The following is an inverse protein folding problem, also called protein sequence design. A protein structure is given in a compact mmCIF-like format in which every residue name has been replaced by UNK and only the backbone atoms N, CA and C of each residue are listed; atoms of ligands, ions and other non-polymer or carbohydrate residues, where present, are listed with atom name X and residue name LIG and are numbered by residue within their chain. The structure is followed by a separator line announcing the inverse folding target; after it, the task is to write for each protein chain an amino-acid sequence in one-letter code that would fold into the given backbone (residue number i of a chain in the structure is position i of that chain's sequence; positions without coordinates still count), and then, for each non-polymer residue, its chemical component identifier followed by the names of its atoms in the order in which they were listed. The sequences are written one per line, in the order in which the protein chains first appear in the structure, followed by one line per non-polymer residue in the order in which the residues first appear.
data_IF_760679234050
#
_entry.id   IF_760679234050
#
_cell.length_a   1.000
_cell.length_b   1.000
_cell.length_c   1.000
_cell.angle_alpha   90.00
_cell.angle_beta   90.00
_cell.angle_gamma   90.00
#
_symmetry.space_group_name_H-M   'P 1'
#
loop_
_entity.id
_entity.type
_entity.pdbx_description
1 polymer ?
#
# COMPACT_ATOMS: atom_id res chain seq x y z
N UNK A 1 78.18 16.05 -0.38
CA UNK A 1 77.13 14.43 -0.32
C UNK A 1 76.36 14.83 1.00
N UNK A 2 75.24 14.02 1.10
CA UNK A 2 74.38 14.56 2.38
C UNK A 2 73.49 12.81 2.51
N UNK A 3 74.03 12.65 3.63
CA UNK A 3 73.34 10.90 4.32
C UNK A 3 72.25 11.33 4.84
N UNK A 4 72.09 12.53 5.32
CA UNK A 4 70.77 12.91 5.47
C UNK A 4 69.47 12.67 4.24
N UNK A 5 70.22 13.55 3.19
CA UNK A 5 69.23 13.59 1.83
C UNK A 5 69.28 12.36 1.14
N UNK A 6 70.44 11.43 1.87
CA UNK A 6 69.81 9.59 1.13
C UNK A 6 68.52 9.44 1.19
N UNK A 7 68.74 9.46 2.80
CA UNK A 7 67.72 8.98 4.32
C UNK A 7 66.67 9.44 3.67
N UNK A 8 66.62 10.66 3.31
CA UNK A 8 64.60 11.37 3.27
C UNK A 8 64.51 11.04 1.84
N UNK A 9 65.67 10.43 0.95
CA UNK A 9 64.70 10.30 -0.22
C UNK A 9 64.44 8.93 -0.48
N UNK A 10 65.23 7.97 0.13
CA UNK A 10 64.55 6.39 0.50
C UNK A 10 63.05 6.16 0.95
N UNK A 11 63.23 7.40 1.82
CA UNK A 11 62.42 7.11 2.48
C UNK A 11 61.15 7.54 2.41
N UNK A 12 60.84 8.89 1.62
CA UNK A 12 59.67 9.74 0.42
C UNK A 12 59.82 8.04 -0.92
N UNK A 13 60.34 7.82 -1.01
CA UNK A 13 60.26 6.87 -2.25
C UNK A 13 59.74 5.24 -1.39
N UNK A 14 59.84 4.67 -0.62
CA UNK A 14 58.50 4.04 0.66
C UNK A 14 57.74 4.25 0.59
N UNK A 15 57.38 5.76 1.50
CA UNK A 15 56.14 5.87 1.90
C UNK A 15 55.28 6.02 0.61
N UNK A 16 55.98 6.23 -0.89
CA UNK A 16 55.22 6.11 -1.91
C UNK A 16 54.22 4.71 -2.61
N UNK A 17 55.42 3.92 -2.52
CA UNK A 17 55.34 2.75 -2.27
C UNK A 17 54.39 2.07 -1.73
N UNK A 18 54.12 2.08 -0.38
CA UNK A 18 53.32 1.59 0.73
C UNK A 18 52.15 2.45 0.20
N UNK A 19 52.22 3.26 0.23
CA UNK A 19 50.40 4.27 -0.36
C UNK A 19 50.02 3.22 -1.80
N UNK A 20 50.45 3.07 -2.81
CA UNK A 20 50.67 2.57 -3.70
C UNK A 20 49.35 1.25 -3.88
N UNK A 21 50.27 0.68 -2.57
CA UNK A 21 50.44 -0.78 -2.51
C UNK A 21 49.20 -0.80 -1.28
N UNK A 22 48.90 -0.10 -0.03
CA UNK A 22 47.60 -0.07 0.53
C UNK A 22 46.15 0.60 0.02
N UNK A 23 46.64 2.16 -0.28
CA UNK A 23 45.78 2.77 -0.72
C UNK A 23 45.18 2.69 -2.21
N UNK A 24 45.99 2.27 -2.93
CA UNK A 24 45.32 2.27 -4.49
C UNK A 24 45.30 0.86 -4.88
N UNK A 25 46.00 -0.40 -3.98
CA UNK A 25 45.75 -1.90 -4.42
C UNK A 25 46.03 -2.20 -5.14
N UNK A 26 47.29 -1.51 -5.85
CA UNK A 26 48.04 -2.13 -6.97
C UNK A 26 48.89 -3.54 -6.76
N UNK A 27 49.12 -3.96 -7.89
CA UNK A 27 49.80 -5.56 -7.78
C UNK A 27 51.44 -5.12 -7.29
N UNK A 28 51.63 -5.76 -6.32
CA UNK A 28 52.86 -6.34 -5.53
C UNK A 28 53.96 -5.64 -6.66
N UNK A 29 54.26 -6.18 -7.54
CA UNK A 29 55.17 -6.20 -8.44
C UNK A 29 55.09 -5.08 -9.33
N UNK A 30 54.45 -4.19 -9.50
CA UNK A 30 54.20 -2.94 -9.84
C UNK A 30 54.74 -1.91 -8.72
N UNK A 31 54.22 -2.24 -7.23
CA UNK A 31 54.73 -1.45 -6.51
C UNK A 31 56.39 -1.70 -5.72
N UNK A 32 56.58 -2.96 -5.98
CA UNK A 32 58.14 -2.78 -5.93
C UNK A 32 59.09 -2.44 -6.71
N UNK A 33 58.93 -2.88 -8.30
CA UNK A 33 59.21 -1.65 -9.56
C UNK A 33 59.65 -0.33 -9.30
N UNK A 34 58.01 0.41 -8.93
CA UNK A 34 58.55 1.91 -9.16
C UNK A 34 58.87 2.54 -7.73
N UNK A 35 58.92 1.40 -6.23
CA UNK A 35 59.27 2.38 -5.06
C UNK A 35 60.90 2.20 -5.46
N UNK A 36 61.97 0.87 -6.33
CA UNK A 36 63.30 0.53 -6.19
C UNK A 36 63.84 1.88 -7.50
N UNK A 37 63.23 1.82 -8.48
CA UNK A 37 63.34 2.98 -9.30
C UNK A 37 63.15 4.67 -8.72
N UNK A 38 62.22 4.74 -8.18
CA UNK A 38 62.11 5.64 -7.25
C UNK A 38 63.18 6.22 -5.92
N UNK A 39 63.46 5.20 -5.49
CA UNK A 39 64.34 5.18 -4.60
C UNK A 39 65.39 5.49 -5.14
N UNK A 40 66.52 4.28 -6.38
CA UNK A 40 67.47 4.63 -6.63
C UNK A 40 67.49 7.02 -7.19
N UNK A 41 66.32 6.85 -8.27
CA UNK A 41 66.65 8.17 -8.46
C UNK A 41 66.64 9.17 -7.52
N UNK A 42 65.47 9.55 -6.16
CA UNK A 42 65.34 10.21 -5.23
C UNK A 42 66.46 10.05 -4.22
N UNK A 43 67.02 8.61 -3.66
CA UNK A 43 67.61 8.74 -3.01
C UNK A 43 69.80 9.33 -3.85
N UNK A 44 69.94 8.54 -4.44
CA UNK A 44 71.18 8.72 -5.06
C UNK A 44 71.14 10.64 -5.35
N UNK A 45 69.70 11.43 -6.23
CA UNK A 45 69.60 12.58 -6.34
C UNK A 45 69.51 13.41 -5.05
N UNK A 46 69.02 12.89 -4.17
CA UNK A 46 69.20 13.99 -2.85
C UNK A 46 70.50 13.49 -2.57
N UNK A 47 70.77 13.09 -2.35
CA UNK A 47 72.29 12.65 -1.61
C UNK A 47 73.75 13.37 -2.14
N UNK A 48 73.46 13.42 -3.52
CA UNK A 48 74.80 14.01 -4.53
C UNK A 48 74.47 15.53 -4.82
N UNK A 49 72.97 15.39 -5.51
CA UNK A 49 72.82 17.08 -6.14
C UNK A 49 71.89 17.66 -4.92
N UNK A 50 72.52 18.83 -4.79
CA UNK A 50 71.87 20.35 -3.40
C UNK A 50 70.74 20.63 -4.76
N UNK A 51 70.83 20.76 -5.44
CA UNK A 51 69.68 21.26 -6.42
C UNK A 51 68.29 20.34 -6.38
N UNK A 52 68.65 19.00 -6.71
CA UNK A 52 67.68 18.23 -6.69
C UNK A 52 67.42 18.62 -5.10
N UNK A 53 67.84 18.04 -3.94
CA UNK A 53 67.42 18.53 -3.01
C UNK A 53 66.90 19.48 -2.54
N UNK A 54 67.10 20.52 -2.97
CA UNK A 54 66.10 21.95 -2.96
C UNK A 54 64.88 21.94 -3.22
N UNK A 55 64.53 21.18 -4.66
CA UNK A 55 63.92 20.93 -4.97
C UNK A 55 62.44 20.29 -5.00
N UNK A 56 63.46 18.75 -4.15
CA UNK A 56 62.83 18.06 -3.51
C UNK A 56 61.43 18.75 -2.29
N UNK A 57 62.69 18.99 -1.51
CA UNK A 57 62.36 19.84 -0.12
C UNK A 57 61.11 20.39 -0.49
N UNK A 58 61.42 21.46 -1.62
CA UNK A 58 60.42 22.15 -2.05
C UNK A 58 58.93 21.83 -2.37
N UNK A 59 59.06 20.61 -3.14
CA UNK A 59 57.86 19.93 -3.63
C UNK A 59 56.99 19.70 -2.64
N UNK A 60 57.26 19.51 -1.40
CA UNK A 60 56.76 18.88 -0.19
C UNK A 60 55.55 19.82 0.28
N UNK A 61 56.06 20.62 0.44
CA UNK A 61 54.93 21.92 0.62
C UNK A 61 54.10 22.45 -0.19
N UNK A 62 54.94 22.31 -1.62
CA UNK A 62 54.00 22.09 -2.88
C UNK A 62 52.64 21.49 -2.99
N UNK A 63 52.67 20.18 -2.62
CA UNK A 63 51.71 19.96 -2.32
C UNK A 63 50.03 20.06 -1.79
N UNK A 64 50.64 21.07 -0.96
CA UNK A 64 49.37 21.97 -0.01
C UNK A 64 49.26 23.61 -0.95
N UNK A 65 49.42 23.45 -2.22
CA UNK A 65 49.34 24.37 -2.66
C UNK A 65 47.85 24.34 -3.73
N UNK A 66 47.16 25.02 -4.49
CA UNK A 66 45.82 24.84 -5.13
C UNK A 66 45.78 23.83 -5.75
N UNK A 67 46.96 23.88 -6.86
CA UNK A 67 46.98 22.14 -7.91
C UNK A 67 47.12 20.92 -6.85
N UNK A 68 48.71 21.20 -5.73
CA UNK A 68 48.41 19.95 -4.94
C UNK A 68 46.92 19.34 -4.30
N UNK A 69 46.49 20.71 -4.00
CA UNK A 69 45.19 20.29 -3.12
C UNK A 69 44.33 19.12 -4.17
N UNK A 70 43.98 20.22 -5.45
CA UNK A 70 43.20 19.35 -6.08
C UNK A 70 43.26 17.77 -6.13
N UNK A 71 44.57 17.26 -6.68
CA UNK A 71 45.11 16.19 -6.30
C UNK A 71 44.96 15.34 -5.42
N UNK A 72 45.53 15.72 -4.49
CA UNK A 72 45.46 15.28 -2.92
C UNK A 72 43.48 14.64 -3.23
N UNK A 73 42.80 16.02 -3.16
CA UNK A 73 41.50 15.15 -3.15
C UNK A 73 40.64 14.56 -4.34
N UNK A 74 41.35 14.53 -5.39
CA UNK A 74 41.41 13.15 -6.27
C UNK A 74 41.92 11.78 -5.95
N UNK A 75 42.79 11.98 -5.08
CA UNK A 75 42.76 10.39 -4.44
C UNK A 75 42.72 10.36 -3.23
N UNK A 76 42.08 10.94 -2.10
CA UNK A 76 41.42 11.00 -1.65
C UNK A 76 40.07 10.13 -1.80
N UNK A 77 39.24 10.95 -2.75
CA UNK A 77 38.15 10.39 -3.58
C UNK A 77 38.23 8.97 -4.50
N UNK A 78 39.29 8.97 -4.95
CA UNK A 78 39.96 7.34 -5.34
C UNK A 78 40.06 6.51 -4.40
N UNK A 79 40.37 6.73 -3.33
CA UNK A 79 40.49 5.36 -1.77
C UNK A 79 39.28 5.63 -1.61
N UNK A 80 38.56 6.67 -1.06
CA UNK A 80 36.76 6.31 -0.58
C UNK A 80 35.95 6.03 -1.83
N UNK A 81 36.27 5.81 -2.95
CA UNK A 81 35.47 4.78 -3.86
C UNK A 81 35.55 3.70 -3.51
N UNK A 82 37.07 3.07 -3.80
CA UNK A 82 37.35 1.52 -3.99
C UNK A 82 37.18 1.34 -2.95
N UNK A 83 37.29 2.04 -1.24
CA UNK A 83 37.15 1.12 -0.05
C UNK A 83 35.57 1.61 0.32
N UNK A 84 35.31 2.56 1.27
CA UNK A 84 33.79 2.43 1.65
C UNK A 84 32.58 3.03 0.54
N UNK A 85 32.78 3.32 -0.66
CA UNK A 85 31.62 3.17 -1.48
C UNK A 85 31.37 2.30 -2.16
N UNK A 86 32.66 1.37 -2.27
CA UNK A 86 32.11 -0.13 -2.81
C UNK A 86 31.72 -0.93 -1.59
N UNK A 87 31.70 -0.83 -0.51
CA UNK A 87 31.46 -2.00 0.42
C UNK A 87 29.96 -1.32 0.97
N UNK A 88 29.65 0.24 1.03
CA UNK A 88 28.51 0.71 1.16
C UNK A 88 27.43 -0.08 -0.27
N UNK A 89 28.04 -0.59 -1.47
CA UNK A 89 27.34 -0.84 -2.73
C UNK A 89 26.81 -2.55 -2.37
N UNK A 90 28.12 -3.04 -2.01
CA UNK A 90 27.85 -4.64 -1.44
C UNK A 90 26.82 -4.71 -0.38
N UNK A 91 27.07 -3.63 0.41
CA UNK A 91 26.46 -4.19 1.98
C UNK A 91 24.47 -3.36 1.24
N UNK A 92 24.50 -2.69 0.69
CA UNK A 92 22.90 -2.54 0.06
C UNK A 92 22.54 -3.39 -0.80
N UNK A 93 23.30 -4.09 -1.49
CA UNK A 93 22.78 -5.33 -2.42
C UNK A 93 22.53 -6.23 -1.75
N UNK A 94 23.46 -6.58 -0.80
CA UNK A 94 22.90 -8.36 0.13
C UNK A 94 21.75 -7.53 0.88
N UNK A 95 21.54 -6.73 1.42
CA UNK A 95 20.52 -5.69 2.18
C UNK A 95 19.06 -5.99 1.05
N UNK A 96 19.30 -5.46 0.04
CA UNK A 96 18.34 -5.10 -0.91
C UNK A 96 17.93 -6.71 -1.40
N UNK A 97 18.47 -8.04 -1.76
CA UNK A 97 18.54 -9.46 -1.88
C UNK A 97 17.66 -9.66 -0.53
N UNK A 98 18.57 -9.66 0.51
CA UNK A 98 17.48 -9.98 1.73
C UNK A 98 16.46 -9.83 1.96
N UNK A 99 15.73 -8.75 1.71
CA UNK A 99 14.62 -8.21 2.21
C UNK A 99 13.48 -8.68 1.27
N UNK A 100 14.60 -8.66 -0.22
CA UNK A 100 13.54 -8.83 -0.91
C UNK A 100 12.98 -10.57 -1.26
N UNK A 101 14.11 -11.47 -0.82
CA UNK A 101 13.61 -12.81 -0.62
C UNK A 101 12.49 -12.67 0.38
N UNK A 102 13.04 -11.87 1.57
CA UNK A 102 11.78 -12.27 2.80
C UNK A 102 10.73 -11.61 2.91
N UNK A 103 10.41 -11.03 1.76
CA UNK A 103 9.00 -10.43 1.14
C UNK A 103 8.54 -11.52 0.40
N UNK A 104 9.59 -11.86 -0.71
CA UNK A 104 8.65 -13.72 -1.32
C UNK A 104 8.80 -14.51 -0.44
N UNK A 105 9.27 -14.95 1.12
CA UNK A 105 8.91 -16.09 1.77
C UNK A 105 7.29 -15.47 2.59
N UNK A 106 7.78 -14.46 2.79
CA UNK A 106 6.19 -13.81 3.45
C UNK A 106 5.31 -13.91 2.47
N UNK A 107 5.18 -13.48 1.55
CA UNK A 107 3.79 -13.83 0.31
C UNK A 107 3.90 -15.16 -0.17
N UNK A 108 4.84 -15.79 0.06
CA UNK A 108 4.53 -17.37 -0.53
C UNK A 108 3.80 -18.05 1.01
N UNK A 109 4.26 -17.83 2.34
CA UNK A 109 3.90 -18.44 3.34
C UNK A 109 2.48 -17.77 3.38
N UNK A 110 2.12 -16.59 3.27
CA UNK A 110 1.01 -15.92 3.25
C UNK A 110 -0.11 -16.33 2.06
N UNK A 111 0.36 -16.98 0.66
CA UNK A 111 -0.27 -17.40 0.02
C UNK A 111 -0.80 -18.73 0.61
N UNK A 112 0.15 -19.73 1.39
CA UNK A 112 -0.09 -21.11 1.83
C UNK A 112 -1.49 -21.13 2.66
N UNK A 113 -1.21 -20.18 3.66
CA UNK A 113 -1.83 -19.70 5.22
C UNK A 113 -3.09 -19.70 4.10
N UNK A 114 -3.54 -18.48 3.79
CA UNK A 114 -4.57 -18.36 3.07
C UNK A 114 -5.49 -19.25 2.38
N UNK A 115 -4.70 -20.01 1.61
CA UNK A 115 -5.18 -21.29 0.56
C UNK A 115 -5.49 -22.38 2.13
N UNK A 116 -4.97 -22.24 3.44
CA UNK A 116 -5.57 -23.04 4.33
C UNK A 116 -6.61 -23.00 5.18
N UNK A 117 -6.75 -21.24 5.13
CA UNK A 117 -7.88 -20.60 5.66
C UNK A 117 -9.29 -20.82 4.91
N UNK A 118 -9.50 -21.26 3.91
CA UNK A 118 -9.86 -21.45 3.05
C UNK A 118 -10.83 -22.78 3.28
N UNK A 119 -10.24 -23.78 4.01
CA UNK A 119 -10.90 -24.90 4.74
C UNK A 119 -12.24 -24.39 5.29
N UNK A 120 -11.58 -23.75 6.22
CA UNK A 120 -12.71 -23.03 7.30
C UNK A 120 -13.89 -22.37 6.93
N UNK A 121 -13.92 -21.64 6.25
CA UNK A 121 -14.52 -20.65 5.08
C UNK A 121 -15.71 -21.70 4.48
N UNK A 122 -14.77 -22.80 4.11
CA UNK A 122 -15.70 -23.48 2.93
C UNK A 122 -16.48 -24.28 4.21
N UNK A 123 -16.23 -24.65 5.01
CA UNK A 123 -16.84 -25.13 5.93
C UNK A 123 -18.20 -24.23 6.57
N UNK A 124 -17.33 -23.29 7.39
CA UNK A 124 -18.75 -22.29 7.74
C UNK A 124 -20.24 -21.62 6.52
N UNK A 125 -19.09 -21.53 5.44
CA UNK A 125 -20.41 -21.15 4.32
C UNK A 125 -21.02 -22.66 3.88
N UNK A 126 -20.85 -24.36 3.89
CA UNK A 126 -21.55 -25.13 4.21
C UNK A 126 -22.82 -25.26 5.30
N UNK A 127 -22.35 -24.73 6.11
CA UNK A 127 -23.25 -24.97 7.11
C UNK A 127 -24.51 -23.60 7.13
N UNK A 128 -24.02 -22.81 6.79
CA UNK A 128 -25.17 -21.81 6.16
C UNK A 128 -26.07 -21.74 5.07
N UNK A 129 -25.42 -22.76 4.06
CA UNK A 129 -26.11 -23.40 2.98
C UNK A 129 -26.81 -24.92 3.43
N UNK A 130 -26.62 -25.43 4.52
CA UNK A 130 -27.52 -26.25 5.30
C UNK A 130 -28.62 -25.44 5.78
N UNK A 131 -28.49 -24.30 6.78
CA UNK A 131 -29.72 -24.03 7.17
C UNK A 131 -30.46 -23.07 6.51
N UNK A 132 -30.27 -22.91 5.40
CA UNK A 132 -30.78 -22.30 4.53
C UNK A 132 -31.36 -23.70 4.02
N UNK A 133 -30.90 -24.36 3.65
CA UNK A 133 -31.75 -25.42 3.05
C UNK A 133 -32.65 -26.02 4.15
N UNK A 134 -32.62 -26.33 5.23
CA UNK A 134 -33.58 -26.28 6.29
C UNK A 134 -34.54 -25.15 6.57
N UNK A 135 -34.06 -24.17 6.01
CA UNK A 135 -35.61 -23.30 6.23
C UNK A 135 -36.40 -23.43 4.79
N UNK A 136 -35.70 -23.30 3.67
CA UNK A 136 -36.31 -23.86 2.51
C UNK A 136 -37.46 -25.10 2.50
N UNK A 137 -37.07 -26.28 3.20
CA UNK A 137 -38.01 -27.65 3.69
C UNK A 137 -39.41 -26.92 4.33
N UNK A 138 -38.99 -25.85 5.75
CA UNK A 138 -39.83 -25.18 6.18
C UNK A 138 -40.85 -24.37 5.43
N UNK A 139 -40.04 -23.57 4.20
CA UNK A 139 -41.19 -23.08 3.42
C UNK A 139 -42.08 -23.77 2.94
N UNK A 140 -41.43 -25.22 2.35
CA UNK A 140 -42.65 -25.82 1.54
C UNK A 140 -43.30 -26.31 2.08
N UNK A 141 -43.03 -26.77 3.32
CA UNK A 141 -44.26 -27.16 4.13
C UNK A 141 -45.53 -26.22 4.60
N UNK A 142 -45.19 -25.00 4.56
CA UNK A 142 -45.93 -23.92 5.00
C UNK A 142 -46.93 -23.84 3.78
N UNK A 143 -46.43 -23.50 2.23
CA UNK A 143 -46.87 -23.65 1.02
C UNK A 143 -47.70 -24.61 0.89
N UNK A 144 -47.35 -25.94 1.36
CA UNK A 144 -48.32 -27.44 1.09
C UNK A 144 -49.33 -26.97 1.85
N UNK A 145 -49.48 -26.35 3.44
CA UNK A 145 -50.90 -26.29 4.62
C UNK A 145 -51.20 -25.20 3.79
N UNK A 146 -51.06 -24.00 2.98
CA UNK A 146 -51.81 -22.48 2.60
C UNK A 146 -52.30 -23.48 1.39
N UNK A 147 -51.76 -24.80 0.27
CA UNK A 147 -52.57 -25.15 -0.52
C UNK A 147 -53.59 -25.64 -0.24
N UNK A 148 -53.24 -26.96 1.04
CA UNK A 148 -54.80 -27.37 1.19
C UNK A 148 -55.51 -26.38 1.62
N UNK A 149 -55.13 -25.77 2.73
CA UNK A 149 -56.71 -24.84 3.05
C UNK A 149 -57.12 -24.01 2.07
N UNK A 150 -56.57 -23.53 0.80
CA UNK A 150 -57.49 -23.04 -0.31
C UNK A 150 -58.00 -24.09 -0.95
N UNK A 151 -57.42 -25.30 -1.16
CA UNK A 151 -58.56 -26.12 -1.62
C UNK A 151 -59.93 -26.69 -0.67
N UNK A 152 -59.42 -26.61 0.35
CA UNK A 152 -60.98 -26.80 1.44
C UNK A 152 -61.76 -25.57 1.41
N UNK A 153 -61.18 -24.77 1.05
CA UNK A 153 -61.88 -23.29 1.22
C UNK A 153 -63.07 -23.49 -0.29
N UNK A 154 -62.03 -23.90 -1.41
CA UNK A 154 -62.93 -24.24 -2.92
C UNK A 154 -63.59 -25.31 -2.90
N UNK A 155 -63.45 -26.11 -1.76
CA UNK A 155 -64.65 -27.22 -1.90
C UNK A 155 -65.70 -26.68 -1.11
N UNK A 156 -65.45 -26.26 -0.18
CA UNK A 156 -66.55 -25.65 0.99
C UNK A 156 -67.32 -24.51 0.09
N UNK A 157 -66.52 -23.84 -0.49
CA UNK A 157 -67.15 -22.28 -1.82
C UNK A 157 -68.26 -23.37 -3.09
N UNK A 158 -67.73 -24.93 -3.07
CA UNK A 158 -68.37 -25.63 -4.40
C UNK A 158 -69.15 -26.08 -3.73
N UNK A 159 -69.65 -26.79 -2.36
CA UNK A 159 -70.77 -27.39 -1.71
C UNK A 159 -71.61 -26.43 -1.40
N UNK A 160 -71.15 -25.00 -0.79
CA UNK A 160 -72.32 -24.06 -0.73
C UNK A 160 -72.69 -23.33 -1.92
N UNK A 161 -72.84 -23.44 -3.21
CA UNK A 161 -72.63 -23.11 -4.69
C UNK A 161 -73.82 -24.28 -4.93
N UNK A 162 -73.41 -25.92 -4.81
CA UNK A 162 -74.63 -26.61 -4.93
C UNK A 162 -75.76 -26.52 -4.34
N UNK A 163 -75.52 -26.52 -2.83
CA UNK A 163 -76.90 -26.12 -1.51
C UNK A 163 -77.60 -25.30 -2.09
N UNK A 164 -76.52 -24.06 -2.38
CA UNK A 164 -77.49 -22.77 -2.77
C UNK A 164 -78.78 -22.90 -4.68
N UNK A 165 -78.05 -23.79 -5.33
CA UNK A 165 -78.50 -24.22 -6.53
C UNK A 165 -79.83 -24.78 -6.01
N UNK A 166 -79.55 -25.76 -5.18
CA UNK A 166 -80.82 -26.18 -4.49
C UNK A 166 -81.78 -25.35 -4.23
N UNK A 167 -81.18 -24.19 -3.32
CA UNK A 167 -82.35 -23.94 -2.64
C UNK A 167 -83.06 -22.58 -3.05
N UNK A 168 -82.15 -22.46 -4.44
CA UNK A 168 -82.94 -21.33 -5.45
C UNK A 168 -84.09 -22.42 -6.43
N UNK A 169 -83.37 -23.32 -6.80
CA UNK A 169 -84.76 -24.19 -7.37
C UNK A 169 -85.83 -24.44 -6.61
N UNK A 170 -85.93 -24.85 -5.18
CA UNK A 170 -86.83 -24.77 -3.98
C UNK A 170 -87.86 -23.97 -4.20
N UNK A 171 -86.63 -22.37 -4.43
CA UNK A 171 -87.87 -21.11 -4.31
C UNK A 171 -88.45 -20.90 -5.88
N UNK A 172 -87.96 -21.73 -6.83
CA UNK A 172 -88.59 -21.57 -7.94
C UNK A 172 -89.87 -22.67 -8.09
N UNK A 173 -89.68 -23.57 -7.24
CA UNK A 173 -90.67 -23.98 -7.50
C UNK A 173 -91.46 -23.70 -6.50
N UNK A 174 -91.58 -23.31 -5.18
CA UNK A 174 -92.44 -22.65 -4.15
C UNK A 174 -93.37 -21.57 -5.38
N UNK A 175 -92.77 -20.98 -6.04
CA UNK A 175 -93.52 -20.27 -6.64
C UNK A 175 -94.21 -20.64 -7.95
N UNK A 176 -93.60 -21.45 -8.45
CA UNK A 176 -95.18 -22.75 -9.65
C UNK A 176 -95.85 -23.15 -9.02
N UNK A 177 -95.52 -24.10 -7.60
CA UNK A 177 -96.53 -25.14 -7.36
C UNK A 177 -97.61 -24.37 -6.00
N UNK A 178 -97.47 -23.22 -5.58
CA UNK A 178 -98.67 -23.43 -4.65
C UNK A 178 -99.39 -21.87 -4.98
N UNK A 179 -99.13 -21.33 -6.51
CA UNK A 179 -99.77 -20.35 -6.48
C UNK A 179 -100.04 -18.94 -5.48
N UNK A 180 -100.93 -18.14 -5.52
CA UNK A 180 -101.09 -17.27 -4.66
C UNK A 180 -102.29 -18.08 -3.08
N UNK A 181 -101.24 -18.55 -2.30
CA UNK A 181 -102.19 -19.19 -1.11
C UNK A 181 -103.86 -18.98 -0.81
N UNK A 182 -103.92 -17.47 -0.68
CA UNK A 182 -104.64 -16.55 -0.22
C UNK A 182 -105.93 -16.96 -1.85
N UNK A 183 -105.66 -17.32 -2.65
CA UNK A 183 -106.32 -17.77 -4.18
C UNK A 183 -107.14 -19.01 -3.94
N UNK A 184 -106.45 -19.60 -3.13
CA UNK A 184 -106.94 -21.22 -2.79
C UNK A 184 -107.55 -21.70 -1.70
N UNK A 185 -107.19 -20.85 -0.56
CA UNK A 185 -108.18 -20.84 0.75
C UNK A 185 -109.69 -19.76 0.50
N UNK A 186 -109.77 -18.78 0.00
CA UNK A 186 -110.73 -18.29 -0.97
C UNK A 186 -112.39 -19.13 -1.89
N UNK A 187 -111.36 -20.11 -2.51
CA UNK A 187 -112.06 -21.32 -3.90
C UNK A 187 -112.87 -21.87 -2.49
N UNK A 188 -112.04 -22.75 -1.78
CA UNK A 188 -112.71 -23.60 -0.60
C UNK A 188 -114.03 -22.91 0.06
N UNK A 189 -113.75 -21.78 0.67
CA UNK A 189 -114.97 -21.36 1.11
C UNK A 189 -115.97 -21.18 0.37
N UNK A 190 -115.22 -20.55 -1.05
CA UNK A 190 -116.50 -20.08 -2.06
C UNK A 190 -117.56 -21.64 -2.48
N UNK A 191 -116.86 -22.86 -2.21
CA UNK A 191 -116.92 -24.05 -2.96
C UNK A 191 -117.86 -24.70 -1.70
N UNK A 192 -118.00 -24.74 -0.53
CA UNK A 192 -118.89 -25.26 0.48
C UNK A 192 -119.56 -24.16 0.91
N UNK A 193 -119.38 -22.80 0.55
CA UNK A 193 -121.05 -21.98 0.53
C UNK A 193 -121.81 -22.57 -0.08
N UNK A 194 -121.88 -23.01 -1.42
CA UNK A 194 -122.52 -23.17 -2.68
C UNK A 194 -123.08 -24.32 -2.45
N UNK A 195 -122.29 -25.63 -1.56
CA UNK A 195 -122.99 -26.71 -1.35
C UNK A 195 -123.81 -26.87 -0.29
N UNK A 196 -123.60 -25.80 0.52
CA UNK A 196 -124.89 -25.68 1.85
C UNK A 196 -125.70 -25.44 1.36
N UNK A 197 -125.80 -24.38 0.70
CA UNK A 197 -127.07 -23.53 -0.38
C UNK A 197 -128.18 -24.48 -1.08
N UNK A 198 -127.07 -25.58 -1.97
CA UNK A 198 -127.93 -26.93 -3.06
C UNK A 198 -128.18 -27.82 -1.37
N UNK A 199 -127.92 -28.30 -0.89
CA UNK A 199 -128.24 -29.20 0.23
C UNK A 199 -129.49 -28.86 1.29
N UNK A 200 -129.59 -27.83 1.61
CA UNK A 200 -130.90 -27.11 2.80
C UNK A 200 -131.40 -26.11 1.74
N UNK A 201 -132.47 -26.71 1.38
CA UNK A 201 -133.11 -25.52 0.12
C UNK A 201 -133.58 -24.60 0.73
N UNK A 202 -134.50 -25.32 2.19
CA UNK A 202 -135.59 -24.48 3.23
C UNK A 202 -135.00 -23.19 4.43
N UNK A 203 -133.22 -23.58 4.86
CA UNK A 203 -132.84 -23.18 5.61
C UNK A 203 -131.74 -22.38 4.81
N UNK A 204 -131.74 -22.10 3.99
CA UNK A 204 -130.45 -21.07 2.85
C UNK A 204 -129.58 -20.04 3.97
N UNK A 205 -130.11 -19.15 4.84
CA UNK A 205 -129.75 -18.35 5.74
C UNK A 205 -128.85 -19.13 6.40
N UNK A 206 -128.58 -19.84 7.01
CA UNK A 206 -127.44 -20.68 7.74
C UNK A 206 -126.27 -20.86 7.14
N UNK A 207 -126.43 -20.72 5.68
CA UNK A 207 -125.06 -20.99 5.21
C UNK A 207 -124.14 -19.78 4.37
N UNK A 208 -124.81 -18.35 4.84
CA UNK A 208 -124.14 -17.25 5.26
C UNK A 208 -123.20 -16.90 6.02
N UNK A 209 -123.60 -17.46 7.09
CA UNK A 209 -122.23 -17.64 8.02
C UNK A 209 -120.95 -18.47 7.96
N UNK A 210 -120.81 -19.36 7.03
CA UNK A 210 -119.59 -19.28 6.14
C UNK A 210 -118.81 -18.35 5.32
N UNK A 211 -119.29 -16.93 5.07
CA UNK A 211 -118.78 -16.01 4.36
C UNK A 211 -118.04 -15.32 5.53
N UNK A 212 -118.24 -15.14 7.02
CA UNK A 212 -117.48 -14.62 7.54
C UNK A 212 -115.86 -15.19 8.10
N UNK A 213 -115.61 -16.49 7.69
CA UNK A 213 -114.88 -17.20 7.38
C UNK A 213 -113.65 -17.25 6.82
N UNK A 214 -114.64 -16.50 5.56
CA UNK A 214 -113.60 -15.92 4.30
C UNK A 214 -112.07 -14.82 4.58
N UNK A 215 -112.19 -13.85 5.40
CA UNK A 215 -111.55 -12.89 6.31
C UNK A 215 -110.49 -13.71 6.49
N UNK A 216 -110.43 -14.59 7.20
CA UNK A 216 -108.97 -15.67 7.45
C UNK A 216 -108.13 -16.06 6.77
N UNK A 217 -108.61 -15.63 5.09
CA UNK A 217 -107.72 -16.00 4.23
C UNK A 217 -106.68 -15.17 3.95
N UNK A 218 -107.08 -13.96 4.62
CA UNK A 218 -106.06 -12.78 4.45
C UNK A 218 -104.55 -12.81 5.36
N UNK A 219 -104.47 -13.80 6.04
CA UNK A 219 -103.42 -13.84 7.03
C UNK A 219 -102.35 -15.36 6.09
N UNK A 220 -102.74 -15.53 5.26
CA UNK A 220 -102.02 -16.63 3.98
C UNK A 220 -100.51 -16.27 3.57
N UNK A 221 -100.09 -14.81 4.39
CA UNK A 221 -99.06 -14.35 3.42
C UNK A 221 -97.65 -14.56 4.22
N UNK A 222 -97.73 -14.65 5.07
CA UNK A 222 -96.40 -15.24 6.15
C UNK A 222 -95.31 -16.42 5.48
N UNK A 223 -95.82 -17.52 4.32
CA UNK A 223 -94.94 -17.98 3.54
C UNK A 223 -93.97 -17.20 2.73
N UNK A 224 -94.58 -16.05 2.29
CA UNK A 224 -93.55 -15.83 1.25
C UNK A 224 -92.17 -15.24 1.14
N UNK A 225 -91.96 -15.11 2.37
CA UNK A 225 -90.46 -14.48 3.03
C UNK A 225 -89.62 -15.39 2.50
N UNK A 226 -90.08 -16.96 2.88
CA UNK A 226 -89.01 -18.08 2.47
C UNK A 226 -88.78 -18.44 0.73
N UNK A 227 -89.36 -17.57 0.56
CA UNK A 227 -89.56 -17.15 -1.34
C UNK A 227 -88.24 -16.37 -2.25
N UNK A 228 -88.22 -14.83 -0.84
CA UNK A 228 -86.96 -13.95 -1.80
C UNK A 228 -85.65 -14.14 -0.98
N UNK A 229 -85.45 -14.53 0.03
CA UNK A 229 -84.22 -15.07 0.48
C UNK A 229 -83.01 -15.60 -0.53
N UNK A 230 -83.60 -16.80 -1.17
CA UNK A 230 -82.74 -17.09 -2.27
C UNK A 230 -81.98 -16.39 -2.84
N UNK A 231 -82.18 -15.22 -3.23
CA UNK A 231 -81.38 -14.15 -4.53
C UNK A 231 -80.43 -13.69 -4.27
N UNK A 232 -80.60 -12.91 -2.78
CA UNK A 232 -79.90 -11.88 -2.24
C UNK A 232 -78.59 -12.19 -1.71
N UNK A 233 -78.25 -13.81 -0.73
CA UNK A 233 -77.51 -14.54 -0.16
C UNK A 233 -76.49 -15.00 -0.69
N UNK A 234 -76.40 -15.15 -2.23
CA UNK A 234 -75.36 -15.92 -3.37
C UNK A 234 -74.23 -14.96 -3.77
N UNK A 235 -74.66 -13.62 -4.05
CA UNK A 235 -73.67 -12.74 -4.18
C UNK A 235 -72.76 -12.34 -3.04
N UNK A 236 -73.66 -11.98 -2.40
CA UNK A 236 -73.09 -11.86 -0.59
C UNK A 236 -71.83 -12.96 -0.69
N UNK A 237 -72.04 -13.50 -0.57
CA UNK A 237 -70.95 -15.33 0.42
C UNK A 237 -69.74 -14.92 -0.68
N UNK A 238 -70.15 -15.25 -2.34
CA UNK A 238 -68.87 -15.50 -3.39
C UNK A 238 -67.96 -13.78 -3.45
N UNK A 239 -68.73 -12.71 -3.04
CA UNK A 239 -67.95 -11.22 -2.88
C UNK A 239 -67.42 -11.32 -1.74
N UNK A 240 -67.77 -11.69 -0.74
CA UNK A 240 -67.61 -11.09 0.64
C UNK A 240 -66.28 -11.68 1.58
N UNK A 241 -66.54 -13.32 0.75
CA UNK A 241 -66.01 -14.27 1.73
C UNK A 241 -64.89 -15.15 1.03
N UNK A 242 -64.81 -15.59 -0.23
CA UNK A 242 -64.21 -16.75 -1.00
C UNK A 242 -62.97 -15.81 -2.14
N UNK A 243 -63.03 -14.35 -2.15
CA UNK A 243 -62.27 -14.04 -3.20
C UNK A 243 -61.13 -13.19 -2.48
N UNK A 244 -61.96 -12.55 -1.66
CA UNK A 244 -60.65 -11.82 -0.41
C UNK A 244 -59.59 -13.17 -0.07
N UNK A 245 -60.54 -14.02 0.88
CA UNK A 245 -59.52 -15.09 1.68
C UNK A 245 -58.82 -15.61 0.64
N UNK A 246 -58.85 -15.86 -0.41
CA UNK A 246 -57.95 -16.62 -1.69
C UNK A 246 -57.04 -15.96 -1.66
N UNK A 247 -56.99 -14.63 -2.26
CA UNK A 247 -56.27 -13.67 -2.74
C UNK A 247 -54.93 -13.25 -1.58
N UNK A 248 -55.36 -13.19 -0.34
CA UNK A 248 -54.92 -13.16 0.82
C UNK A 248 -53.85 -14.32 1.13
N UNK A 249 -54.43 -15.39 1.11
CA UNK A 249 -54.01 -16.72 1.08
C UNK A 249 -52.68 -16.66 0.09
N UNK A 250 -53.09 -16.32 -1.19
CA UNK A 250 -52.10 -16.43 -1.91
C UNK A 250 -51.40 -15.20 -2.34
N UNK A 251 -51.04 -14.06 -1.41
CA UNK A 251 -50.38 -13.37 -0.82
C UNK A 251 -49.18 -13.92 0.16
N UNK A 252 -49.57 -14.44 0.92
CA UNK A 252 -48.72 -14.97 2.26
C UNK A 252 -48.16 -16.69 1.37
N UNK A 253 -48.74 -16.78 0.67
CA UNK A 253 -47.93 -17.94 0.03
C UNK A 253 -46.85 -17.72 -0.86
N UNK A 254 -47.41 -16.65 -1.82
CA UNK A 254 -45.92 -16.35 -2.61
C UNK A 254 -44.55 -15.64 -2.14
N UNK A 255 -45.15 -15.34 -0.67
CA UNK A 255 -43.80 -14.45 0.11
C UNK A 255 -42.91 -16.03 0.29
N UNK A 256 -43.31 -17.35 0.81
CA UNK A 256 -42.79 -18.42 0.86
C UNK A 256 -42.10 -19.08 -0.42
N UNK A 257 -42.28 -18.12 -1.79
CA UNK A 257 -41.72 -19.32 -2.80
C UNK A 257 -40.14 -18.69 -2.83
N UNK A 258 -39.23 -19.41 -2.39
CA UNK A 258 -37.64 -18.57 -3.15
C UNK A 258 -36.91 -20.14 -3.76
N UNK A 259 -35.74 -19.45 -4.01
CA UNK A 259 -34.41 -20.57 -4.36
C UNK A 259 -33.52 -20.00 -4.30
N UNK A 260 -32.92 -20.48 -3.26
CA UNK A 260 -31.34 -20.35 -2.86
C UNK A 260 -30.27 -20.88 -3.79
N UNK A 261 -29.60 -19.84 -4.64
CA UNK A 261 -28.03 -20.34 -4.84
C UNK A 261 -27.08 -19.46 -4.04
N UNK A 262 -25.86 -20.23 -3.46
CA UNK A 262 -25.24 -19.56 -3.05
C UNK A 262 -24.12 -19.81 -3.94
N UNK A 263 -23.09 -18.16 -3.89
CA UNK A 263 -21.73 -18.40 -5.04
C UNK A 263 -20.70 -17.89 -4.17
N UNK A 264 -19.81 -18.57 -4.24
CA UNK A 264 -18.69 -18.58 -3.71
C UNK A 264 -17.63 -17.63 -4.16
N UNK A 265 -16.92 -16.53 -4.17
CA UNK A 265 -15.44 -15.75 -5.00
C UNK A 265 -14.63 -15.47 -4.28
N UNK A 266 -13.60 -15.91 -4.49
CA UNK A 266 -11.91 -15.72 -3.80
C UNK A 266 -11.40 -14.67 -4.67
N UNK A 267 -11.57 -13.40 -4.32
CA UNK A 267 -10.30 -12.65 -5.45
C UNK A 267 -9.14 -12.85 -4.72
N UNK A 268 -7.75 -13.23 -5.07
CA UNK A 268 -6.93 -13.77 -4.93
C UNK A 268 -6.42 -13.37 -5.96
N UNK A 269 -5.57 -12.01 -6.23
CA UNK A 269 -4.48 -11.67 -7.37
C UNK A 269 -3.50 -11.51 -7.08
N UNK A 270 -2.52 -12.65 -7.01
CA UNK A 270 -1.10 -12.75 -7.57
C UNK A 270 -0.43 -13.20 -8.72
N UNK A 271 -0.89 -12.15 -9.76
CA UNK A 271 0.17 -12.06 -10.77
C UNK A 271 1.42 -10.73 -11.05
N UNK A 272 2.44 -11.41 -10.80
CA UNK A 272 3.57 -10.57 -10.64
C UNK A 272 4.60 -11.31 -11.85
N UNK A 273 4.83 -10.80 -12.79
CA UNK A 273 5.59 -11.27 -14.46
C UNK A 273 7.36 -11.32 -13.36
N UNK A 274 7.61 -10.69 -12.45
CA UNK A 274 9.05 -10.70 -11.94
C UNK A 274 8.82 -10.88 -10.74
N UNK A 275 9.83 -11.96 -10.06
CA UNK A 275 10.34 -11.74 -8.65
C UNK A 275 10.80 -10.33 -7.74
N UNK A 276 10.28 -10.39 -6.84
CA UNK A 276 10.88 -9.41 -6.47
C UNK A 276 12.22 -8.89 -6.14
N UNK A 277 12.88 -10.40 -6.17
CA UNK A 277 14.89 -10.27 -5.67
C UNK A 277 15.04 -9.93 -7.04
N UNK A 278 14.48 -10.59 -8.59
CA UNK A 278 14.98 -10.09 -9.52
C UNK A 278 15.29 -8.43 -9.85
N UNK A 279 14.01 -8.00 -9.44
CA UNK A 279 13.35 -6.38 -9.30
C UNK A 279 14.64 -5.66 -8.92
N UNK A 280 15.33 -6.28 -7.45
CA UNK A 280 16.05 -5.29 -6.26
C UNK A 280 17.57 -5.80 -6.94
N UNK A 281 17.63 -6.55 -8.09
CA UNK A 281 19.49 -7.37 -8.33
C UNK A 281 19.23 -6.22 -9.80
N UNK A 282 17.72 -6.23 -10.74
CA UNK A 282 18.07 -4.98 -12.12
C UNK A 282 18.13 -3.81 -11.47
N UNK A 283 17.89 -2.88 -10.72
CA UNK A 283 17.98 -1.42 -9.42
C UNK A 283 19.63 -1.73 -9.26
N UNK A 284 19.92 -3.02 -8.85
CA UNK A 284 21.12 -2.74 -7.96
C UNK A 284 22.10 -2.39 -9.28
N UNK A 285 22.14 -3.51 -10.46
CA UNK A 285 22.72 -3.57 -11.74
C UNK A 285 22.78 -2.12 -12.38
N UNK A 286 21.60 -1.58 -12.32
CA UNK A 286 21.96 0.16 -12.95
C UNK A 286 22.70 1.00 -11.87
N UNK A 287 22.46 0.80 -10.80
CA UNK A 287 23.25 1.69 -9.97
C UNK A 287 24.52 1.59 -9.91
N UNK A 288 25.35 0.18 -10.53
CA UNK A 288 26.91 -0.27 -10.66
C UNK A 288 26.95 0.29 -11.92
N UNK A 289 26.46 0.05 -13.26
CA UNK A 289 26.83 0.50 -14.50
C UNK A 289 26.82 2.31 -15.01
N UNK A 290 25.84 2.95 -13.67
CA UNK A 290 26.12 4.42 -13.65
C UNK A 290 27.02 5.13 -12.70
N UNK A 291 28.00 3.83 -12.32
CA UNK A 291 28.94 4.78 -11.12
C UNK A 291 30.13 3.94 -12.13
N UNK A 292 30.45 3.03 -12.42
CA UNK A 292 31.29 2.28 -13.73
C UNK A 292 32.19 3.38 -14.21
N UNK A 293 32.12 4.01 -14.99
CA UNK A 293 32.54 5.20 -15.61
C UNK A 293 33.34 5.82 -14.57
N UNK A 294 32.84 6.54 -13.70
CA UNK A 294 33.81 7.15 -12.48
C UNK A 294 34.88 6.55 -11.59
N UNK A 295 34.37 5.22 -11.25
CA UNK A 295 35.62 4.28 -10.98
C UNK A 295 36.47 3.89 -11.84
N UNK A 296 36.15 4.06 -13.14
CA UNK A 296 37.59 3.56 -14.22
C UNK A 296 38.29 5.07 -14.40
N UNK A 297 37.41 5.57 -14.45
CA UNK A 297 38.28 7.31 -14.65
C UNK A 297 39.20 7.61 -13.43
N UNK A 298 38.99 7.20 -12.09
CA UNK A 298 39.71 7.37 -10.82
C UNK A 298 40.75 6.13 -10.99
N UNK A 299 40.25 5.09 -11.27
CA UNK A 299 41.59 4.16 -11.59
C UNK A 299 42.63 4.29 -12.43
N UNK A 300 42.15 5.21 -13.65
CA UNK A 300 43.55 5.06 -14.63
C UNK A 300 44.11 6.49 -14.08
N UNK A 301 43.50 7.28 -13.24
CA UNK A 301 43.85 8.58 -12.45
C UNK A 301 45.64 7.97 -11.48
N UNK A 302 44.83 7.04 -11.02
CA UNK A 302 45.81 6.09 -9.96
C UNK A 302 47.41 5.81 -10.68
N UNK A 303 46.69 4.86 -11.78
CA UNK A 303 48.33 4.55 -13.17
C UNK A 303 49.13 5.68 -13.48
N UNK A 304 48.96 6.90 -13.63
CA UNK A 304 49.16 8.03 -13.52
C UNK A 304 49.69 8.79 -12.59
N UNK A 305 49.68 8.83 -11.30
CA UNK A 305 50.19 9.14 -10.32
C UNK A 305 51.60 9.38 -10.61
N UNK A 306 52.31 8.32 -11.25
CA UNK A 306 53.99 9.22 -10.97
C UNK A 306 53.84 10.33 -12.15
N UNK A 307 53.47 10.50 -13.27
CA UNK A 307 53.31 11.75 -14.01
C UNK A 307 53.01 13.07 -13.30
N UNK A 308 51.57 12.50 -12.15
CA UNK A 308 51.22 13.82 -11.21
C UNK A 308 52.53 14.31 -10.02
N UNK A 309 53.36 13.20 -9.79
CA UNK A 309 54.41 13.75 -9.06
C UNK A 309 55.39 13.98 -9.63
N UNK A 310 55.96 14.09 -11.33
CA UNK A 310 56.45 14.70 -11.70
C UNK A 310 55.96 15.97 -12.40
N UNK A 311 54.88 16.00 -12.28
CA UNK A 311 54.11 17.52 -12.74
C UNK A 311 54.36 18.77 -11.35
N UNK A 312 53.99 18.04 -10.35
CA UNK A 312 54.72 18.66 -8.81
C UNK A 312 56.25 19.13 -8.72
N UNK A 313 56.97 18.39 -8.91
CA UNK A 313 58.01 18.71 -9.10
C UNK A 313 58.64 19.45 -10.08
N UNK A 314 58.15 19.47 -11.55
CA UNK A 314 58.62 20.61 -12.67
C UNK A 314 57.86 21.49 -12.22
N UNK A 315 56.89 22.05 -11.22
CA UNK A 315 55.75 23.15 -10.68
C UNK A 315 57.03 23.43 -10.16
N UNK A 316 57.67 22.93 -8.53
CA UNK A 316 58.19 23.27 -7.78
C UNK A 316 60.05 23.86 -8.15
N UNK A 317 60.31 23.48 -9.61
CA UNK A 317 61.65 23.76 -10.22
C UNK A 317 61.31 24.85 -10.72
N UNK A 318 59.97 25.21 -11.34
CA UNK A 318 59.88 26.63 -11.80
C UNK A 318 59.52 27.77 -10.69
N UNK A 319 58.88 27.52 -10.23
CA UNK A 319 58.93 27.76 -8.70
C UNK A 319 59.93 28.66 -8.48
N UNK A 320 61.40 27.63 -8.01
CA UNK A 320 62.52 27.88 -7.57
C UNK A 320 63.31 29.00 -8.47
N UNK A 321 62.96 28.64 -9.79
CA UNK A 321 63.89 29.54 -10.72
C UNK A 321 62.72 30.58 -11.32
N UNK A 322 61.46 30.89 -10.75
CA UNK A 322 61.41 32.51 -10.58
C UNK A 322 61.66 33.39 -9.44
N UNK A 323 61.49 32.12 -8.16
CA UNK A 323 62.40 32.75 -7.11
C UNK A 323 63.64 33.51 -7.04
N UNK A 324 64.74 32.88 -8.10
CA UNK A 324 65.78 33.12 -7.98
C UNK A 324 66.07 34.12 -8.90
N UNK A 325 65.61 34.61 -10.19
CA UNK A 325 65.42 35.29 -11.19
C UNK A 325 64.41 36.90 -11.09
N UNK A 326 63.34 36.66 -11.02
CA UNK A 326 62.91 37.51 -9.82
C UNK A 326 62.79 38.35 -8.92
N UNK A 327 63.47 39.43 -8.87
CA UNK A 327 63.16 39.97 -7.10
C UNK A 327 62.45 39.97 -6.55
N UNK A 328 61.14 40.52 -7.81
CA UNK A 328 59.92 40.94 -6.91
C UNK A 328 58.61 39.86 -6.69
N UNK A 329 59.05 38.78 -7.40
CA UNK A 329 58.19 37.40 -7.31
C UNK A 329 57.72 36.89 -5.78
N UNK A 330 58.40 36.44 -5.00
CA UNK A 330 58.04 35.98 -3.51
C UNK A 330 59.07 36.69 -2.48
N UNK A 331 60.47 37.64 -3.08
CA UNK A 331 61.15 37.80 -2.17
C UNK A 331 61.10 38.83 -1.07
N UNK A 332 59.81 38.21 -0.04
CA UNK A 332 59.31 39.27 0.88
C UNK A 332 60.03 39.21 1.87
N UNK A 333 61.28 38.09 2.08
CA UNK A 333 61.99 38.01 3.64
C UNK A 333 63.23 38.65 4.16
N UNK A 334 63.25 39.34 4.85
CA UNK A 334 64.42 40.17 5.45
C UNK A 334 65.20 38.85 6.27
N UNK A 335 66.29 38.86 5.68
CA UNK A 335 67.12 37.32 6.52
C UNK A 335 68.23 38.55 7.36
N UNK A 336 69.05 37.45 8.47
CA UNK A 336 69.62 38.26 8.80
C UNK A 336 70.89 39.15 8.27
N UNK A 337 71.52 37.81 7.11
CA UNK A 337 72.68 38.71 6.23
C UNK A 337 71.88 40.06 5.76
N UNK A 338 71.23 40.32 5.34
CA UNK A 338 70.55 41.82 4.71
C UNK A 338 70.40 42.67 6.02
N UNK A 339 70.05 42.20 7.68
CA UNK A 339 69.91 42.75 8.55
C UNK A 339 71.70 43.40 9.08
N UNK A 340 72.32 42.11 8.58
CA UNK A 340 74.20 42.60 9.14
C UNK A 340 74.49 43.28 8.48
N UNK A 341 73.77 43.35 6.49
CA UNK A 341 74.66 44.39 5.72
C UNK A 341 74.07 46.20 5.92
N UNK A 342 72.84 45.63 6.39
CA UNK A 342 72.26 47.42 6.89
C UNK A 342 72.95 47.78 8.33
N UNK A 343 73.47 47.14 9.02
CA UNK A 343 73.86 47.40 10.17
C UNK A 343 75.58 47.93 10.01
N UNK A 344 76.07 46.80 8.88
CA UNK A 344 77.71 47.43 8.23
C UNK A 344 77.57 48.73 7.69
N UNK A 345 76.46 49.20 7.25
CA UNK A 345 76.21 50.68 6.05
C UNK A 345 75.90 51.86 7.26
N UNK A 346 75.09 51.63 8.17
CA UNK A 346 74.82 52.11 9.44
C UNK A 346 76.07 52.49 10.11
N UNK A 347 77.51 52.28 10.38
CA UNK A 347 78.90 52.40 10.86
C UNK A 347 79.63 52.90 9.94
N UNK A 348 79.20 52.81 8.67
CA UNK A 348 80.23 53.68 8.13
C UNK A 348 79.28 55.17 7.43
N UNK A 349 78.19 55.33 8.23
CA UNK A 349 77.50 56.69 7.84
C UNK A 349 76.75 57.01 6.73
N UNK A 350 76.91 55.67 5.88
CA UNK A 350 75.84 55.72 4.74
C UNK A 350 73.99 55.47 5.24
N UNK A 351 73.39 55.94 4.61
CA UNK A 351 71.71 55.40 4.40
C UNK A 351 71.24 54.33 4.71
N UNK A 352 70.80 54.26 5.66
CA UNK A 352 70.10 52.62 6.07
C UNK A 352 68.93 52.25 5.47
N UNK A 353 68.07 51.03 5.69
CA UNK A 353 66.87 51.05 4.71
C UNK A 353 65.88 50.41 6.26
N UNK A 354 66.46 50.06 7.01
CA UNK A 354 66.01 50.02 8.56
C UNK A 354 65.76 51.26 9.62
N UNK A 355 64.57 51.21 10.32
CA UNK A 355 63.66 51.13 10.76
C UNK A 355 62.65 50.56 9.76
N UNK A 356 61.92 49.79 9.17
CA UNK A 356 60.64 49.88 8.58
C UNK A 356 59.47 50.62 9.07
N UNK A 357 59.06 51.30 7.96
CA UNK A 357 57.42 51.83 8.36
C UNK A 357 56.43 51.04 8.58
N UNK A 358 55.20 51.95 9.55
CA UNK A 358 54.20 50.96 9.92
C UNK A 358 53.69 49.93 9.05
N UNK A 359 53.26 50.43 7.51
CA UNK A 359 53.10 49.89 6.15
C UNK A 359 53.85 49.10 5.90
N UNK A 360 55.16 48.97 5.83
CA UNK A 360 56.04 48.14 5.30
C UNK A 360 56.32 47.16 6.21
N UNK A 361 56.23 47.10 7.69
CA UNK A 361 56.01 45.60 8.71
C UNK A 361 55.26 44.48 8.41
N UNK A 362 53.92 45.03 7.83
CA UNK A 362 52.78 44.45 7.44
C UNK A 362 53.39 43.15 6.04
N UNK A 363 54.08 44.01 5.48
CA UNK A 363 54.58 43.64 3.81
C UNK A 363 56.09 42.29 4.04
N UNK A 364 57.12 43.23 5.00
CA UNK A 364 58.12 42.38 4.48
C UNK A 364 58.15 41.70 6.19
N UNK A 365 58.77 39.78 6.31
CA UNK A 365 58.47 39.19 7.16
C UNK A 365 60.09 38.57 7.21
N UNK A 366 60.73 38.94 8.80
CA UNK A 366 61.63 37.95 8.95
C UNK A 366 61.58 35.99 8.90
N UNK A 367 62.29 35.51 8.20
CA UNK A 367 62.01 34.28 7.82
C UNK A 367 62.09 32.90 8.74
N UNK A 368 62.06 33.38 10.38
CA UNK A 368 62.07 32.69 11.08
C UNK A 368 60.68 32.88 12.19
N UNK A 369 59.96 34.05 11.59
CA UNK A 369 58.75 34.56 12.27
C UNK A 369 57.61 33.39 11.88
N UNK A 370 56.59 33.16 13.23
CA UNK A 370 55.69 32.43 13.11
C UNK A 370 54.45 32.68 12.69
N UNK A 371 54.52 34.09 12.65
CA UNK A 371 53.39 34.85 12.51
C UNK A 371 52.96 34.88 11.11
N UNK A 372 51.92 34.85 10.53
CA UNK A 372 51.48 35.08 8.92
C UNK A 372 50.82 36.29 8.84
N UNK A 373 50.95 36.87 7.57
CA UNK A 373 50.65 38.51 7.06
C UNK A 373 49.01 38.15 6.78
N UNK A 374 48.14 39.21 7.02
CA UNK A 374 46.65 39.64 7.63
C UNK A 374 45.88 38.91 5.94
N UNK A 375 46.69 39.17 5.06
CA UNK A 375 45.92 38.51 3.84
C UNK A 375 46.43 37.27 3.89
N UNK A 376 47.44 36.51 3.84
CA UNK A 376 47.32 34.94 4.33
C UNK A 376 46.84 33.96 5.21
N UNK A 377 46.49 34.79 6.23
CA UNK A 377 45.61 34.31 7.34
C UNK A 377 44.03 34.50 6.99
N UNK A 378 43.65 35.36 6.05
CA UNK A 378 42.26 35.32 5.41
C UNK A 378 42.41 34.01 4.49
N UNK A 379 43.17 34.22 3.49
CA UNK A 379 43.42 33.04 3.09
C UNK A 379 43.42 31.58 3.79
N UNK A 380 43.90 31.29 4.34
CA UNK A 380 44.42 30.61 5.66
C UNK A 380 42.86 29.93 5.17
N UNK A 381 42.06 30.91 6.19
CA UNK A 381 40.68 30.46 7.26
C UNK A 381 40.20 30.19 5.56
N UNK A 382 39.80 30.77 4.48
CA UNK A 382 38.88 30.35 3.40
C UNK A 382 39.37 28.50 3.13
N UNK A 383 40.39 28.26 3.14
CA UNK A 383 41.11 26.97 2.80
C UNK A 383 41.29 25.87 3.46
N UNK A 384 41.05 26.36 4.98
CA UNK A 384 40.35 25.56 5.99
C UNK A 384 39.38 25.05 5.51
N UNK A 385 38.02 25.97 5.62
CA UNK A 385 36.63 25.70 5.78
C UNK A 385 36.36 24.28 4.79
N UNK A 386 37.51 25.39 3.53
CA UNK A 386 37.52 23.97 2.62
C UNK A 386 37.90 22.73 2.51
N UNK A 387 38.78 22.51 3.36
CA UNK A 387 39.43 21.09 4.09
C UNK A 387 38.20 20.45 4.48
N UNK A 388 38.00 21.21 5.65
CA UNK A 388 36.73 20.60 6.31
C UNK A 388 35.94 19.96 6.16
N UNK A 389 35.55 20.61 4.99
CA UNK A 389 34.20 20.03 4.04
C UNK A 389 34.28 18.35 3.47
N UNK A 390 35.15 18.89 3.00
CA UNK A 390 35.54 17.37 2.84
C UNK A 390 36.00 16.26 3.74
N UNK A 391 36.74 16.51 4.51
CA UNK A 391 36.48 15.48 5.91
C UNK A 391 35.25 15.47 6.50
N UNK A 392 34.29 16.39 6.27
CA UNK A 392 33.27 15.67 6.93
C UNK A 392 31.91 14.88 5.31
N UNK A 393 32.56 15.06 4.29
CA UNK A 393 31.95 13.96 3.30
C UNK A 393 32.42 12.64 3.70
N UNK A 394 33.68 12.70 3.64
CA UNK A 394 34.64 11.51 3.71
C UNK A 394 34.13 10.56 5.60
N UNK A 395 33.49 11.39 6.34
CA UNK A 395 33.28 10.93 7.66
C UNK A 395 31.75 10.56 7.75
N UNK A 396 31.31 11.18 6.51
CA UNK A 396 29.84 10.93 6.04
C UNK A 396 29.29 9.52 5.65
N UNK A 397 30.75 9.05 4.83
CA UNK A 397 30.48 7.95 4.12
C UNK A 397 30.85 6.87 4.98
N UNK A 398 32.12 6.58 5.71
CA UNK A 398 32.36 5.76 6.50
C UNK A 398 31.09 5.91 7.68
N UNK A 399 30.32 6.77 7.92
CA UNK A 399 29.23 6.68 8.79
C UNK A 399 28.15 5.75 8.64
N UNK A 400 28.21 6.26 6.83
CA UNK A 400 27.02 5.64 6.46
C UNK A 400 27.20 4.04 5.82
N UNK A 401 28.61 3.48 6.00
CA UNK A 401 28.92 2.47 5.59
C UNK A 401 28.72 1.52 6.85
N UNK A 402 28.71 2.36 7.94
CA UNK A 402 28.80 1.36 9.24
C UNK A 402 27.23 1.46 9.72
N UNK A 403 26.35 2.37 9.00
CA UNK A 403 24.95 2.34 9.39
C UNK A 403 24.52 1.21 8.69
N UNK A 404 24.98 1.10 7.20
CA UNK A 404 24.65 -0.10 6.28
C UNK A 404 25.04 -1.18 7.01
N UNK A 405 25.76 -1.39 7.16
CA UNK A 405 26.38 -2.94 8.01
C UNK A 405 25.63 -3.15 9.49
N UNK A 406 24.86 -2.08 10.39
CA UNK A 406 24.10 -2.26 11.39
C UNK A 406 22.48 -2.16 10.71
N UNK A 407 22.29 -2.07 10.17
CA UNK A 407 20.73 -2.21 9.23
C UNK A 407 20.74 -3.72 8.75
N UNK A 408 21.83 -3.90 7.99
CA UNK A 408 21.74 -5.64 7.91
C UNK A 408 21.99 -6.33 8.87
N UNK A 409 22.79 -6.37 10.15
CA UNK A 409 22.94 -6.94 11.01
C UNK A 409 20.96 -7.16 11.92
N UNK A 410 20.95 -5.70 11.67
CA UNK A 410 18.86 -5.61 12.08
C UNK A 410 18.23 -6.71 11.38
N UNK A 411 18.33 -6.25 10.13
CA UNK A 411 17.04 -7.32 9.67
C UNK A 411 17.54 -8.87 9.49
N UNK A 412 18.51 -8.96 9.72
CA UNK A 412 19.16 -10.56 9.82
C UNK A 412 18.83 -11.22 10.72
N UNK A 413 18.35 -10.65 11.67
CA UNK A 413 17.77 -10.66 13.18
C UNK A 413 16.70 -11.12 13.17
N UNK A 414 16.05 -9.58 12.67
CA UNK A 414 14.50 -9.56 12.81
C UNK A 414 13.65 -10.66 11.72
N UNK A 415 14.27 -11.01 10.69
CA UNK A 415 14.02 -11.81 10.00
C UNK A 415 14.33 -13.71 10.26
N UNK A 416 14.85 -13.81 11.51
CA UNK A 416 14.99 -15.21 12.14
C UNK A 416 13.77 -14.69 13.29
N UNK A 417 12.49 -14.16 13.69
CA UNK A 417 11.71 -13.83 14.17
C UNK A 417 10.47 -14.07 13.62
N UNK A 418 10.37 -15.47 13.86
CA UNK A 418 8.89 -15.98 13.24
C UNK A 418 6.96 -14.76 12.33
N UNK A 419 7.40 -14.25 11.41
CA UNK A 419 6.08 -13.27 10.88
C UNK A 419 4.95 -14.07 10.96
N UNK A 420 4.53 -13.88 12.30
CA UNK A 420 3.22 -14.33 12.70
C UNK A 420 2.05 -12.60 12.29
N UNK A 421 1.87 -13.23 10.94
CA UNK A 421 0.65 -13.06 9.60
C UNK A 421 -0.46 -13.15 10.44
N UNK A 422 -1.27 -12.94 11.87
CA UNK A 422 -2.61 -12.85 12.00
C UNK A 422 -3.70 -12.27 10.93
N UNK A 423 -3.72 -13.52 9.56
CA UNK A 423 -4.87 -12.78 8.87
C UNK A 423 -6.52 -12.88 9.78
N UNK A 424 -7.20 -11.51 9.54
CA UNK A 424 -8.25 -11.54 9.88
C UNK A 424 -9.15 -11.57 8.57
N UNK A 425 -9.77 -13.12 8.46
CA UNK A 425 -10.69 -13.33 7.19
C UNK A 425 -11.93 -12.73 7.56
N UNK A 426 -12.16 -11.58 7.26
CA UNK A 426 -13.25 -10.96 7.07
C UNK A 426 -14.40 -11.44 6.13
N UNK A 427 -15.39 -12.36 6.47
CA UNK A 427 -16.10 -13.01 5.70
C UNK A 427 -17.25 -11.86 5.18
N UNK A 428 -17.45 -11.37 4.31
CA UNK A 428 -18.35 -10.66 3.88
C UNK A 428 -19.61 -10.83 2.93
N UNK A 429 -20.56 -11.71 3.68
CA UNK A 429 -21.89 -12.03 3.27
C UNK A 429 -22.93 -11.29 2.52
N UNK A 430 -22.75 -11.16 1.23
CA UNK A 430 -24.10 -10.01 0.78
C UNK A 430 -25.31 -11.66 -0.19
N UNK A 431 -26.29 -10.64 0.75
CA UNK A 431 -27.82 -11.49 0.13
C UNK A 431 -28.62 -10.40 -1.13
N UNK A 432 -28.75 -10.89 -1.69
CA UNK A 432 -28.94 -10.62 -2.89
C UNK A 432 -30.71 -10.95 -3.35
N UNK A 433 -31.48 -9.91 -3.37
CA UNK A 433 -32.89 -10.43 -3.22
C UNK A 433 -33.99 -9.37 -2.67
N UNK A 434 -35.50 -9.67 -2.75
CA UNK A 434 -36.68 -9.20 -2.92
C UNK A 434 -37.17 -9.43 -1.89
N UNK A 435 -38.21 -9.40 -0.76
CA UNK A 435 -39.55 -10.18 -0.01
C UNK A 435 -38.75 -10.40 1.39
N UNK A 436 -39.88 -10.78 1.97
CA UNK A 436 -39.84 -11.10 3.35
C UNK A 436 -38.62 -12.75 3.47
N UNK A 437 -38.18 -13.21 2.80
CA UNK A 437 -37.12 -14.36 3.30
C UNK A 437 -35.91 -13.51 2.80
N UNK A 438 -35.31 -12.57 2.46
CA UNK A 438 -34.57 -12.20 2.27
C UNK A 438 -33.91 -11.47 3.23
N UNK A 439 -34.97 -10.62 3.77
CA UNK A 439 -35.16 -9.66 5.30
C UNK A 439 -34.75 -10.81 6.16
N UNK A 440 -34.99 -11.70 6.22
CA UNK A 440 -34.73 -12.38 7.76
C UNK A 440 -33.10 -13.22 7.64
N UNK A 441 -32.91 -13.55 6.21
CA UNK A 441 -31.71 -13.96 5.60
C UNK A 441 -30.67 -12.71 6.58
N UNK A 442 -30.44 -11.52 6.22
CA UNK A 442 -29.99 -10.41 6.04
C UNK A 442 -29.69 -10.19 7.94
N UNK A 443 -30.47 -10.67 8.76
CA UNK A 443 -31.05 -10.32 9.60
C UNK A 443 -30.17 -11.35 10.35
N UNK A 444 -30.29 -12.42 9.83
CA UNK A 444 -29.71 -14.02 10.20
C UNK A 444 -28.08 -13.52 10.59
N UNK A 445 -27.50 -13.21 8.98
CA UNK A 445 -26.38 -13.01 8.84
C UNK A 445 -25.50 -12.01 9.62
N UNK A 446 -26.43 -10.61 10.16
CA UNK A 446 -25.67 -9.45 10.88
C UNK A 446 -25.30 -10.16 12.32
N UNK A 447 -26.23 -11.81 13.00
CA UNK A 447 -25.87 -11.95 13.72
C UNK A 447 -24.50 -12.84 13.54
N UNK A 448 -24.13 -13.18 12.81
CA UNK A 448 -22.88 -13.71 12.74
C UNK A 448 -21.73 -13.13 12.63
N UNK A 449 -21.51 -11.98 12.28
CA UNK A 449 -20.66 -10.87 11.68
C UNK A 449 -20.16 -10.45 13.39
#
# INVERSE_FOLDING_TARGET
RSTGGFILGMALASLYGLLALLAQGHNVWYCMVTTIVLGMGLGLGMAFSSRVRLTVLLSLPHMFTREGKTLLLLLALSVALQGPCSNILRNFSGIAESVSCGAELALNQTAERLERSKEPLLNALTRIKDLAQKAKVVGDHVRKLLRSIMDSVSHVARALHNVWLWLASVGNLCNKELGSPRRRCLKLFDEAQQNCERTLSSLFFLCYTIITFKGLCGLANIPLIFCIVPQYVQSFIRRTTTVPLKNALDRVRREFEFNISVVHRFDVNLNASKSLRDVSLDIMNNVYLSLEPTFRFLSLFTHVSFFVMLYMYIMAMRYLYRYLRHNTFDNIYITQRFVNLDLQRAKQGKPTVLPLQAGERDRYVPPTALWMSKKEQQEYLLQLVKILRHILVGMCLILADYGLYWLCRFIWHQMRAEIIVRTPAMLRVTVNGTGYSSDIFRDLMVAFN
#
